data_IF_836676580632
#
_entry.id   IF_836676580632
#
_cell.length_a   1.000
_cell.length_b   1.000
_cell.length_c   1.000
_cell.angle_alpha   90.00
_cell.angle_beta   90.00
_cell.angle_gamma   90.00
#
_symmetry.space_group_name_H-M   'P 1'
#
loop_
_entity.id
_entity.type
_entity.pdbx_description
1 polymer ?
#
# COMPACT_ATOMS: atom_id res chain seq x y z
N UNK A 1 17.28 5.11 7.78
CA UNK A 1 15.78 5.47 7.09
C UNK A 1 16.18 5.82 5.69
N UNK A 2 15.49 5.18 5.01
CA UNK A 2 15.49 5.74 3.63
C UNK A 2 14.04 6.84 3.47
N UNK A 3 14.80 8.31 3.47
CA UNK A 3 13.61 9.07 3.14
C UNK A 3 12.83 8.70 1.91
N UNK A 4 11.42 8.70 1.81
CA UNK A 4 10.68 8.82 0.71
C UNK A 4 10.99 10.19 -0.35
N UNK A 5 11.86 9.66 -1.86
CA UNK A 5 12.08 11.20 -2.56
C UNK A 5 10.61 10.68 -3.44
N UNK A 6 9.93 12.17 -3.05
CA UNK A 6 8.67 12.25 -3.80
C UNK A 6 8.49 13.74 -5.06
N UNK A 7 10.02 13.46 -5.10
CA UNK A 7 10.51 14.57 -6.42
C UNK A 7 9.84 14.18 -7.80
N UNK A 8 9.58 15.27 -8.35
CA UNK A 8 8.95 14.49 -9.79
C UNK A 8 7.64 13.79 -10.07
N UNK A 9 6.73 14.19 -8.78
CA UNK A 9 5.09 13.58 -9.07
C UNK A 9 4.36 14.86 -9.27
N UNK A 10 3.23 14.60 -10.10
CA UNK A 10 2.32 15.54 -10.02
C UNK A 10 1.71 16.10 -8.69
N UNK A 11 1.02 14.68 -8.06
CA UNK A 11 0.73 15.14 -7.19
C UNK A 11 1.37 15.37 -5.48
N UNK A 12 1.03 16.52 -4.88
CA UNK A 12 1.75 16.34 -3.36
C UNK A 12 1.75 15.10 -2.58
N UNK A 13 2.90 14.89 -1.61
CA UNK A 13 3.49 13.49 -1.37
C UNK A 13 2.33 12.87 -0.34
N UNK A 14 1.73 14.09 0.25
CA UNK A 14 0.58 13.28 0.88
C UNK A 14 -1.03 12.57 -0.03
N UNK A 15 -1.04 13.21 -0.85
CA UNK A 15 -2.11 12.38 -1.79
C UNK A 15 -1.80 10.72 -1.94
N UNK A 16 -0.19 10.88 -2.33
CA UNK A 16 0.46 9.51 -2.93
C UNK A 16 0.75 8.58 -1.37
N UNK A 17 0.92 9.57 -0.09
CA UNK A 17 1.18 8.71 1.02
C UNK A 17 -0.32 8.26 1.15
N UNK A 18 -1.33 9.05 0.73
CA UNK A 18 -2.75 8.07 1.67
C UNK A 18 -3.62 7.59 0.55
N UNK A 19 -2.69 7.35 -0.79
CA UNK A 19 -2.83 6.35 -1.87
C UNK A 19 -2.52 4.76 -0.94
N UNK A 20 -1.15 4.81 -1.57
CA UNK A 20 -0.01 3.97 -0.88
C UNK A 20 -0.50 3.18 0.33
N UNK A 21 -0.79 3.80 1.57
CA UNK A 21 -0.88 3.56 2.64
C UNK A 21 -1.81 2.36 3.06
N UNK A 22 -3.06 2.46 2.54
CA UNK A 22 -4.36 1.98 2.73
C UNK A 22 -4.17 0.47 1.66
N UNK A 23 -3.86 0.68 0.48
CA UNK A 23 -3.42 -0.47 -0.36
C UNK A 23 -2.88 -1.32 0.22
N UNK A 24 -1.02 -1.19 1.37
CA UNK A 24 -0.27 -1.96 2.28
C UNK A 24 -1.67 -2.58 3.53
N UNK A 25 -1.87 -1.61 4.17
CA UNK A 25 -2.43 -1.53 6.10
C UNK A 25 -3.92 -2.10 5.80
N UNK A 26 -4.45 -1.87 4.80
CA UNK A 26 -6.21 -2.30 4.64
C UNK A 26 -6.27 -3.05 3.28
N UNK A 27 -7.21 -3.75 3.56
CA UNK A 27 -7.74 -4.71 1.92
C UNK A 27 -8.40 -4.17 1.41
N UNK A 28 -7.82 -3.36 0.62
CA UNK A 28 -8.39 -2.33 -0.25
C UNK A 28 -7.94 -2.66 -1.67
N UNK A 29 -8.48 -2.34 -2.53
CA UNK A 29 -8.00 -2.46 -4.13
C UNK A 29 -8.29 -1.37 -4.32
N UNK A 30 -7.17 -1.16 -5.95
CA UNK A 30 -6.79 -0.46 -6.35
C UNK A 30 -8.12 0.58 -6.94
N UNK A 31 -9.26 0.03 -7.35
CA UNK A 31 -10.11 0.43 -7.73
C UNK A 31 -11.17 1.04 -6.70
N UNK A 32 -11.12 0.60 -5.02
CA UNK A 32 -11.54 1.12 -4.17
C UNK A 32 -10.74 2.68 -3.97
N UNK A 33 -9.58 2.71 -3.69
CA UNK A 33 -8.72 3.70 -3.68
C UNK A 33 -8.96 4.78 -5.08
N UNK A 34 -9.36 4.24 -6.20
CA UNK A 34 -9.80 5.13 -6.95
C UNK A 34 -10.98 5.87 -6.83
N UNK A 35 -11.63 5.01 -6.36
CA UNK A 35 -13.09 5.94 -6.43
C UNK A 35 -13.42 6.50 -4.77
N UNK A 36 -11.95 6.03 -3.54
CA UNK A 36 -11.91 7.15 -2.84
C UNK A 36 -11.72 8.51 -3.00
N UNK A 37 -10.94 8.49 -3.86
CA UNK A 37 -10.06 9.98 -4.86
C UNK A 37 -10.78 10.69 -5.28
N UNK A 38 -11.77 9.95 -6.32
CA UNK A 38 -12.64 10.28 -7.24
C UNK A 38 -14.20 11.10 -6.41
N UNK A 39 -14.62 10.68 -5.03
CA UNK A 39 -15.23 11.16 -4.14
C UNK A 39 -14.32 12.29 -3.49
N UNK A 40 -13.08 12.35 -3.65
CA UNK A 40 -12.72 13.86 -3.17
C UNK A 40 -11.94 15.01 -4.21
N UNK A 41 -12.88 14.62 -5.66
CA UNK A 41 -12.68 15.31 -6.61
C UNK A 41 -11.31 15.29 -6.94
N UNK A 42 -10.23 14.09 -6.80
CA UNK A 42 -9.34 13.92 -7.23
C UNK A 42 -9.31 12.92 -8.32
N UNK A 43 -9.18 13.03 -9.30
CA UNK A 43 -9.09 12.35 -10.54
C UNK A 43 -7.48 11.74 -11.07
N UNK A 44 -7.02 10.10 -10.40
CA UNK A 44 -5.94 9.30 -10.72
C UNK A 44 -6.04 8.37 -11.64
N UNK A 45 -5.35 7.97 -12.70
CA UNK A 45 -5.37 6.97 -13.11
C UNK A 45 -5.04 5.98 -12.66
N UNK A 46 -5.84 4.73 -12.58
CA UNK A 46 -5.46 3.13 -12.24
C UNK A 46 -4.19 2.72 -12.58
N UNK A 47 -3.43 3.07 -13.77
CA UNK A 47 -1.97 2.80 -13.62
C UNK A 47 -1.05 3.96 -12.51
N UNK A 48 -1.36 4.70 -12.38
CA UNK A 48 -1.09 5.97 -11.53
C UNK A 48 -0.43 5.90 -10.12
N UNK A 49 -1.61 5.19 -9.41
CA UNK A 49 -1.96 4.41 -7.99
C UNK A 49 -1.20 3.02 -8.28
N UNK A 50 -1.18 2.28 -9.03
CA UNK A 50 -0.26 0.92 -9.70
C UNK A 50 1.25 1.18 -9.53
N UNK A 51 1.74 2.54 -10.03
CA UNK A 51 3.11 3.06 -10.03
C UNK A 51 3.35 3.18 -8.51
N UNK A 52 2.50 3.94 -8.42
CA UNK A 52 2.98 4.41 -6.96
C UNK A 52 3.41 3.54 -5.66
N UNK A 53 2.55 2.04 -5.56
CA UNK A 53 2.06 1.18 -5.23
C UNK A 53 3.72 0.74 -5.37
N UNK A 54 4.05 0.07 -6.79
CA UNK A 54 5.29 -0.24 -6.81
C UNK A 54 6.31 0.19 -6.16
N UNK A 55 6.54 1.80 -6.50
CA UNK A 55 7.62 2.64 -6.14
C UNK A 55 8.28 2.82 -4.39
N UNK A 56 6.68 3.08 -3.97
CA UNK A 56 7.05 3.11 -2.33
C UNK A 56 6.05 2.37 -1.23
N UNK A 57 5.48 1.44 -2.03
CA UNK A 57 5.07 0.26 -1.17
C UNK A 57 6.18 -0.44 -0.40
N UNK A 58 7.59 -0.63 -0.82
CA UNK A 58 8.41 -1.18 -0.27
C UNK A 58 8.67 -0.72 1.11
N UNK A 59 8.29 0.67 1.32
CA UNK A 59 9.35 1.63 2.30
C UNK A 59 7.89 1.56 2.99
N UNK A 60 7.04 1.54 3.03
CA UNK A 60 5.82 1.54 3.77
C UNK A 60 5.58 0.11 4.50
N UNK A 61 5.63 -0.74 3.71
CA UNK A 61 5.69 -2.28 4.20
C UNK A 61 6.33 -2.41 5.52
N UNK A 62 7.85 -2.18 5.08
CA UNK A 62 8.93 -2.22 5.77
C UNK A 62 8.65 -1.63 6.85
N UNK A 63 8.28 -0.16 7.28
CA UNK A 63 8.16 0.82 8.28
C UNK A 63 6.54 -0.34 9.02
N UNK A 64 5.84 -0.63 8.45
CA UNK A 64 4.57 -1.65 9.01
C UNK A 64 5.38 -2.22 9.92
N UNK A 65 6.14 -3.12 9.48
CA UNK A 65 6.86 -4.69 9.89
C UNK A 65 7.35 -4.54 10.86
N UNK A 66 8.11 -3.10 11.16
CA UNK A 66 9.00 -2.78 11.47
C UNK A 66 8.70 -2.27 13.50
N UNK A 67 7.03 -1.58 12.75
CA UNK A 67 6.10 -1.50 14.07
C UNK A 67 5.75 -2.01 14.67
N UNK A 68 5.36 -3.49 14.09
CA UNK A 68 5.16 -4.39 14.63
C UNK A 68 5.65 -5.13 15.27
N UNK A 69 7.15 -5.52 14.96
CA UNK A 69 8.30 -5.90 15.75
C UNK A 69 8.55 -5.30 17.05
N UNK A 70 7.99 -4.15 17.41
CA UNK A 70 8.08 -3.50 18.29
C UNK A 70 7.00 -4.28 19.61
N UNK A 71 5.83 -4.71 19.01
CA UNK A 71 4.90 -4.93 19.78
C UNK A 71 5.08 -6.42 19.58
N UNK A 72 5.20 -7.27 19.93
CA UNK A 72 5.57 -8.77 19.35
C UNK A 72 5.37 -9.30 20.68
N UNK A 73 4.76 -9.94 21.87
CA UNK A 73 5.24 -10.36 23.01
C UNK A 73 5.53 -11.90 23.16
N UNK A 74 6.63 -12.24 22.11
CA UNK A 74 7.34 -13.51 22.42
C UNK A 74 6.55 -14.90 21.77
N UNK A 75 5.29 -14.68 21.67
CA UNK A 75 4.57 -15.53 20.99
C UNK A 75 4.18 -15.11 19.68
N UNK A 76 4.45 -16.16 18.86
CA UNK A 76 4.25 -16.61 17.24
C UNK A 76 2.65 -17.24 17.18
N UNK A 77 1.57 -17.24 16.43
CA UNK A 77 1.12 -18.05 15.63
C UNK A 77 1.15 -17.66 14.31
N UNK A 78 1.17 -19.22 13.79
CA UNK A 78 1.23 -19.41 12.09
C UNK A 78 -0.35 -19.99 12.01
N UNK A 79 -0.29 -19.65 10.13
CA UNK A 79 -1.65 -19.62 9.88
C UNK A 79 -1.30 -19.74 8.23
N UNK A 80 -2.01 -20.95 7.84
CA UNK A 80 -2.22 -21.29 6.51
C UNK A 80 -3.63 -20.61 5.42
N UNK A 81 -3.32 -19.67 4.36
CA UNK A 81 -3.97 -19.51 3.32
C UNK A 81 -3.30 -19.71 2.05
N UNK A 82 -4.81 -20.24 1.45
CA UNK A 82 -4.47 -20.55 -0.01
C UNK A 82 -4.97 -19.18 -0.53
N UNK A 83 -3.61 -19.11 -1.86
CA UNK A 83 -4.80 -17.87 -2.74
C UNK A 83 -4.24 -17.90 -4.09
N UNK A 84 -5.47 -17.43 -5.11
CA UNK A 84 -5.30 -17.90 -6.33
C UNK A 84 -4.80 -17.02 -7.07
N UNK A 85 -3.85 -16.85 -8.08
CA UNK A 85 -3.01 -16.35 -8.52
C UNK A 85 -3.22 -16.82 -10.24
N UNK A 86 -3.85 -16.20 -10.88
CA UNK A 86 -3.48 -16.36 -12.50
C UNK A 86 -4.95 -17.71 -12.71
N UNK A 87 -5.50 -17.37 -12.04
CA UNK A 87 -6.44 -19.10 -11.49
C UNK A 87 -5.75 -20.21 -11.38
N UNK A 88 -4.86 -20.34 -11.05
CA UNK A 88 -3.86 -21.30 -9.94
C UNK A 88 -3.98 -20.88 -8.49
N UNK A 89 -4.33 -22.04 -7.41
CA UNK A 89 -4.20 -21.72 -6.25
C UNK A 89 -2.75 -22.59 -5.82
N UNK A 90 -2.76 -21.69 -4.86
CA UNK A 90 -0.87 -21.64 -4.14
C UNK A 90 -1.45 -21.72 -2.78
#
# INVERSE_FOLDING_TARGET
MSFLMYKRHKYPSEIIRYVVMPYHRYCLSLRDISEILLYRSIEVSHESIREWNKKFGPIITNNIRRRRQYTAQGKWHLDEMRVVIGGEVY
#
